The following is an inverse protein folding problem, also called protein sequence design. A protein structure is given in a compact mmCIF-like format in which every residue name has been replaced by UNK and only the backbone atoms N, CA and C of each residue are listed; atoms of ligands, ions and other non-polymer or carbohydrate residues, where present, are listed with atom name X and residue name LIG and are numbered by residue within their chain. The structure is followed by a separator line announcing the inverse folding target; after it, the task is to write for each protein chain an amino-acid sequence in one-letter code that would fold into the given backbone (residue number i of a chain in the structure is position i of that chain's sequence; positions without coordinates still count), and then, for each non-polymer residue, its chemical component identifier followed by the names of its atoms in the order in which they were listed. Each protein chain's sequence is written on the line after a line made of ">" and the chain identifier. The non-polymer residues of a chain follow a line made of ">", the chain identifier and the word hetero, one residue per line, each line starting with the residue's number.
data_IF_783570838121
#
_entry.id   IF_783570838121
#
_cell.length_a   1.000
_cell.length_b   1.000
_cell.length_c   1.000
_cell.angle_alpha   90.00
_cell.angle_beta   90.00
_cell.angle_gamma   90.00
#
_symmetry.space_group_name_H-M   'P 1'
#
loop_
_entity.id
_entity.type
_entity.pdbx_description
1 polymer ?
#
# COMPACT_ATOMS: atom_id res chain seq x y z
N UNK A 1 -37.07 -37.55 16.75
CA UNK A 1 -35.78 -37.98 16.88
C UNK A 1 -34.87 -36.98 15.81
N UNK A 2 -33.73 -36.30 16.41
CA UNK A 2 -32.76 -35.46 15.18
C UNK A 2 -31.89 -36.62 14.10
N UNK A 3 -32.09 -35.98 12.90
CA UNK A 3 -31.48 -36.48 11.80
C UNK A 3 -30.70 -35.22 11.20
N UNK A 4 -28.92 -36.31 11.40
CA UNK A 4 -27.74 -35.66 10.40
C UNK A 4 -27.71 -35.52 9.42
N UNK A 5 -27.52 -34.73 8.37
CA UNK A 5 -26.76 -35.08 6.69
C UNK A 5 -25.31 -33.80 6.65
N UNK A 6 -24.87 -34.77 5.45
CA UNK A 6 -23.69 -33.82 5.29
C UNK A 6 -23.50 -33.01 3.91
N UNK A 7 -23.15 -32.01 3.77
CA UNK A 7 -23.28 -30.78 2.28
C UNK A 7 -22.25 -30.29 1.98
N UNK A 8 -21.80 -30.62 0.61
CA UNK A 8 -20.13 -29.90 0.16
C UNK A 8 -21.19 -28.93 -1.25
N UNK A 9 -20.39 -27.65 -0.70
CA UNK A 9 -20.63 -26.75 -1.78
C UNK A 9 -19.08 -26.00 -2.28
N UNK A 10 -19.37 -25.89 -3.45
CA UNK A 10 -17.99 -24.74 -4.29
C UNK A 10 -18.41 -24.00 -4.77
N UNK A 11 -18.00 -22.70 -5.26
CA UNK A 11 -18.27 -21.48 -5.95
C UNK A 11 -16.91 -20.84 -6.41
N UNK A 12 -17.21 -19.93 -7.26
CA UNK A 12 -16.30 -19.32 -7.90
C UNK A 12 -17.13 -17.71 -8.03
N UNK A 13 -16.24 -16.27 -7.59
CA UNK A 13 -16.47 -15.24 -7.20
C UNK A 13 -15.84 -14.28 -8.08
N UNK A 14 -16.37 -13.61 -9.20
CA UNK A 14 -15.69 -12.56 -9.98
C UNK A 14 -15.38 -11.28 -9.10
N UNK A 15 -13.87 -11.02 -9.11
CA UNK A 15 -13.34 -9.50 -8.09
C UNK A 15 -13.92 -8.23 -9.18
N UNK A 16 -14.45 -7.40 -8.63
CA UNK A 16 -14.63 -5.91 -9.44
C UNK A 16 -16.02 -6.17 -10.79
N UNK A 17 -16.53 -5.27 -10.91
CA UNK A 17 -17.13 -4.76 -11.76
C UNK A 17 -17.41 -5.59 -13.17
N UNK A 18 -18.34 -6.49 -14.07
CA UNK A 18 -17.98 -7.53 -14.61
C UNK A 18 -18.30 -6.57 -15.96
N UNK A 19 -17.01 -7.02 -16.75
CA UNK A 19 -16.79 -6.25 -18.06
C UNK A 19 -16.57 -4.66 -18.36
N UNK A 20 -17.06 -4.37 -17.06
CA UNK A 20 -16.47 -2.72 -17.08
C UNK A 20 -15.66 -1.86 -16.42
N UNK A 21 -14.66 -0.85 -17.23
CA UNK A 21 -13.74 0.09 -16.06
C UNK A 21 -14.62 0.55 -15.18
N UNK A 22 -13.66 -0.14 -13.79
CA UNK A 22 -14.10 0.58 -12.12
C UNK A 22 -12.90 0.83 -11.57
N UNK A 23 -12.28 1.77 -11.85
CA UNK A 23 -10.67 2.59 -11.50
C UNK A 23 -11.01 2.62 -9.93
N UNK A 24 -9.78 2.92 -9.15
CA UNK A 24 -9.50 3.64 -7.84
C UNK A 24 -8.21 3.99 -8.07
N UNK A 25 -8.41 5.16 -7.32
CA UNK A 25 -7.28 6.20 -7.14
C UNK A 25 -6.57 5.92 -5.30
N UNK A 26 -5.39 6.40 -5.16
CA UNK A 26 -4.81 6.87 -4.11
C UNK A 26 -3.83 7.95 -4.34
N UNK A 27 -3.46 8.56 -3.01
CA UNK A 27 -2.02 9.68 -2.96
C UNK A 27 -1.95 8.83 -2.13
N UNK A 28 -0.04 9.61 -1.66
CA UNK A 28 0.70 8.73 -0.91
C UNK A 28 1.65 10.08 -0.33
N UNK A 29 1.93 10.26 0.79
CA UNK A 29 2.90 11.14 0.93
C UNK A 29 3.81 10.84 1.86
N UNK A 30 4.86 10.44 2.37
CA UNK A 30 5.92 10.55 2.88
C UNK A 30 6.50 11.46 3.48
N UNK A 31 6.44 11.93 5.20
CA UNK A 31 6.71 12.88 5.80
C UNK A 31 8.42 12.96 6.39
N UNK A 32 8.77 13.76 6.87
CA UNK A 32 10.33 14.31 6.70
C UNK A 32 10.04 13.31 8.27
N UNK A 33 9.10 13.29 9.36
CA UNK A 33 9.35 12.36 10.66
C UNK A 33 9.12 10.65 10.01
N UNK A 34 9.18 10.36 8.99
CA UNK A 34 8.84 9.12 8.07
C UNK A 34 7.98 8.33 8.25
N UNK A 35 6.61 9.22 9.00
CA UNK A 35 5.33 8.88 8.81
C UNK A 35 4.96 8.78 7.36
N UNK A 36 4.12 8.27 7.00
CA UNK A 36 2.86 8.08 5.69
C UNK A 36 1.33 8.52 5.89
N UNK A 37 0.89 9.75 4.83
CA UNK A 37 -0.17 9.82 4.73
C UNK A 37 -0.68 9.34 3.83
N UNK A 38 -2.03 8.21 3.25
CA UNK A 38 -2.68 8.07 2.65
C UNK A 38 -3.71 8.27 2.50
N UNK A 39 -4.39 8.98 1.18
CA UNK A 39 -5.42 9.25 0.67
C UNK A 39 -6.19 8.50 0.12
N UNK A 40 -7.22 8.10 0.33
CA UNK A 40 -8.05 6.94 -0.52
C UNK A 40 -9.47 7.12 -0.50
N UNK A 41 -10.07 7.22 -1.86
CA UNK A 41 -11.40 7.11 -1.81
C UNK A 41 -12.77 5.95 -1.32
N UNK A 42 -11.91 4.83 -1.27
CA UNK A 42 -13.16 3.67 -0.90
C UNK A 42 -13.65 4.28 0.79
N UNK A 43 -14.96 3.59 0.67
CA UNK A 43 -15.49 3.62 1.96
C UNK A 43 -15.09 2.44 2.81
N UNK A 44 -14.58 2.24 4.00
CA UNK A 44 -14.47 1.15 5.06
C UNK A 44 -15.90 0.56 5.77
N UNK A 45 -16.48 -0.15 5.35
CA UNK A 45 -18.27 -0.14 6.00
C UNK A 45 -18.04 -1.69 6.80
N UNK A 46 -16.60 -1.56 7.47
CA UNK A 46 -16.69 -2.63 8.91
C UNK A 46 -15.77 -4.40 8.02
N UNK A 47 -15.26 -3.74 6.72
CA UNK A 47 -14.23 -5.04 6.32
C UNK A 47 -13.08 -5.03 6.79
N UNK A 48 -12.37 -3.44 7.12
CA UNK A 48 -10.95 -3.48 7.08
C UNK A 48 -10.18 -3.28 5.79
N UNK A 49 -10.77 -2.37 4.80
CA UNK A 49 -10.23 -2.21 3.64
C UNK A 49 -9.00 -1.11 4.15
N UNK A 50 -9.39 -0.16 5.55
CA UNK A 50 -8.31 0.97 5.77
C UNK A 50 -6.92 0.17 6.25
N UNK A 51 -7.28 -1.17 7.44
CA UNK A 51 -6.22 -1.90 7.53
C UNK A 51 -5.40 -2.45 6.58
N UNK A 52 -6.20 -3.04 5.01
CA UNK A 52 -5.21 -3.79 4.69
C UNK A 52 -4.40 -3.00 3.85
N UNK A 53 -5.26 -1.60 3.21
CA UNK A 53 -4.29 -1.17 2.64
C UNK A 53 -3.33 -0.20 3.00
N UNK A 54 -3.06 0.02 4.35
CA UNK A 54 -2.51 0.25 4.61
C UNK A 54 -0.82 -0.56 5.20
N UNK A 55 -1.29 -1.77 5.60
CA UNK A 55 -0.41 -3.08 5.16
C UNK A 55 0.24 -2.85 3.82
N UNK A 56 -0.70 -3.07 2.82
CA UNK A 56 -0.11 -2.21 1.19
C UNK A 56 1.30 -1.75 1.16
N UNK A 57 0.87 -0.55 1.64
CA UNK A 57 1.98 0.83 1.61
C UNK A 57 2.95 0.25 2.52
N UNK A 58 3.01 -0.19 3.37
CA UNK A 58 4.01 -0.17 4.74
C UNK A 58 4.62 -1.61 3.82
N UNK A 59 4.68 -2.09 3.28
CA UNK A 59 5.26 -3.87 2.78
C UNK A 59 5.81 -2.70 1.61
N UNK A 60 5.16 -2.43 0.48
CA UNK A 60 5.32 -1.68 -0.26
C UNK A 60 6.98 -0.67 0.01
N UNK A 61 6.76 0.35 0.80
CA UNK A 61 7.28 1.44 1.43
C UNK A 61 8.75 0.87 2.00
N UNK A 62 8.54 -0.62 2.84
CA UNK A 62 9.48 -1.15 3.90
C UNK A 62 9.72 0.23 5.02
N UNK A 63 8.27 0.10 5.05
CA UNK A 63 8.00 0.90 6.69
C UNK A 63 7.25 -0.14 8.03
N UNK A 64 6.88 0.39 8.88
CA UNK A 64 5.97 -0.50 9.58
C UNK A 64 4.60 -0.34 9.48
N UNK A 65 3.71 -0.83 10.18
CA UNK A 65 2.39 -0.69 9.79
C UNK A 65 1.92 1.10 10.94
N UNK A 66 2.63 1.01 12.10
CA UNK A 66 2.59 1.75 12.95
C UNK A 66 3.30 3.18 11.89
N UNK A 67 3.69 3.16 10.97
CA UNK A 67 3.70 4.61 10.20
C UNK A 67 2.93 5.37 9.68
N UNK A 68 2.22 4.52 9.05
CA UNK A 68 0.77 4.83 8.01
C UNK A 68 -0.49 5.01 8.83
N UNK A 69 -0.78 6.50 7.91
CA UNK A 69 -2.47 6.95 8.10
C UNK A 69 -3.20 7.17 6.89
N UNK A 70 -4.42 6.20 7.10
CA UNK A 70 -4.80 6.29 6.46
C UNK A 70 -6.51 7.07 6.39
N UNK A 71 -6.53 8.20 5.59
CA UNK A 71 -7.77 9.14 5.48
C UNK A 71 -8.81 8.42 4.45
N UNK A 72 -9.89 8.28 4.64
CA UNK A 72 -10.34 7.18 3.73
C UNK A 72 -11.89 8.02 3.26
N UNK A 73 -12.56 8.04 1.96
CA UNK A 73 -14.23 8.50 2.07
C UNK A 73 -14.16 10.00 1.85
N UNK A 74 -13.35 10.56 2.15
CA UNK A 74 -13.69 12.10 2.30
C UNK A 74 -13.73 12.90 0.90
N UNK A 75 -14.70 13.49 0.09
CA UNK A 75 -14.53 13.71 -0.98
C UNK A 75 -14.10 14.75 -1.47
N UNK A 76 -13.53 15.54 -0.39
CA UNK A 76 -13.26 17.22 -0.17
C UNK A 76 -11.40 16.44 -0.74
N UNK A 77 -11.04 15.85 0.04
CA UNK A 77 -9.31 15.40 0.23
C UNK A 77 -9.22 13.69 -0.60
N UNK A 78 -9.77 12.90 -0.65
CA UNK A 78 -9.35 11.89 -1.05
C UNK A 78 -9.94 11.86 -2.61
N UNK A 79 -9.07 10.82 -3.27
CA UNK A 79 -9.47 10.52 -5.28
C UNK A 79 -10.69 9.73 -5.36
N UNK A 80 -11.26 9.86 -6.33
CA UNK A 80 -12.40 8.79 -6.58
C UNK A 80 -11.58 7.60 -6.36
N UNK A 81 -12.76 6.68 -5.81
CA UNK A 81 -12.06 4.90 -5.36
C UNK A 81 -13.37 4.11 -5.89
N UNK A 82 -14.68 4.09 -6.33
CA UNK A 82 -15.59 3.63 -6.58
C UNK A 82 -15.66 3.04 -5.44
N UNK A 83 -17.47 2.14 -5.42
CA UNK A 83 -18.36 1.74 -4.62
C UNK A 83 -17.13 0.88 -4.03
N UNK A 84 -17.54 0.45 -2.70
CA UNK A 84 -17.33 -0.83 -2.19
C UNK A 84 -18.53 -1.34 -1.91
N UNK A 85 -18.51 -2.26 -3.35
CA UNK A 85 -19.01 -3.57 -3.32
C UNK A 85 -18.10 -4.46 -4.40
N UNK A 86 -18.78 -5.86 -4.98
CA UNK A 86 -18.24 -7.05 -5.33
C UNK A 86 -16.82 -7.04 -5.36
N UNK A 87 -16.29 -7.39 -3.99
CA UNK A 87 -15.21 -7.17 -3.13
C UNK A 87 -14.21 -7.33 -3.95
N UNK A 88 -14.01 -5.32 -4.27
CA UNK A 88 -13.24 -4.87 -5.27
C UNK A 88 -11.73 -4.37 -4.85
N UNK A 89 -11.82 -3.98 -3.28
CA UNK A 89 -10.91 -3.03 -2.96
C UNK A 89 -10.35 -3.29 -2.82
N UNK A 90 -9.89 -4.26 -1.55
CA UNK A 90 -8.38 -4.59 -1.53
C UNK A 90 -7.64 -4.91 -2.89
N UNK A 91 -8.49 -5.49 -3.85
CA UNK A 91 -7.98 -5.55 -5.21
C UNK A 91 -7.51 -4.35 -5.64
N UNK A 92 -8.16 -3.63 -5.94
CA UNK A 92 -8.36 -1.87 -7.27
C UNK A 92 -7.56 -1.70 -5.87
N UNK A 93 -8.41 -0.73 -5.32
CA UNK A 93 -7.90 0.20 -4.56
C UNK A 93 -6.63 -0.26 -3.47
N UNK A 94 -6.21 -1.53 -3.21
CA UNK A 94 -4.92 -1.92 -2.75
C UNK A 94 -3.96 -1.90 -3.99
N UNK A 95 -4.16 -1.56 -5.16
CA UNK A 95 -3.41 -1.72 -6.28
C UNK A 95 -2.79 -0.31 -6.77
N UNK A 96 -3.80 0.35 -6.54
CA UNK A 96 -3.89 2.11 -6.38
C UNK A 96 -2.80 2.52 -5.27
N UNK A 97 -2.86 2.17 -4.04
CA UNK A 97 -2.13 2.28 -2.67
C UNK A 97 -0.93 2.12 -3.07
N UNK A 98 -0.53 0.79 -3.69
CA UNK A 98 0.78 0.41 -4.20
C UNK A 98 1.53 0.63 -5.39
N UNK A 99 0.64 1.33 -6.21
CA UNK A 99 1.44 2.21 -7.48
C UNK A 99 1.71 3.58 -6.98
N UNK A 100 1.00 4.28 -6.05
CA UNK A 100 1.10 5.54 -5.69
C UNK A 100 2.68 4.96 -4.51
N UNK A 101 2.23 4.07 -3.76
CA UNK A 101 3.73 3.74 -3.08
C UNK A 101 4.95 3.60 -3.44
N UNK A 102 4.99 2.90 -4.94
CA UNK A 102 6.14 2.97 -5.93
C UNK A 102 6.35 3.96 -5.95
N UNK A 103 5.76 4.72 -6.80
CA UNK A 103 6.30 6.16 -7.43
C UNK A 103 6.88 6.66 -6.34
N UNK A 104 6.37 7.16 -4.57
CA UNK A 104 6.75 7.52 -3.69
C UNK A 104 8.68 6.88 -3.32
N UNK A 105 8.61 5.70 -3.77
CA UNK A 105 9.91 4.87 -3.47
C UNK A 105 10.43 5.16 -4.61
N UNK A 106 10.23 5.54 -5.25
CA UNK A 106 10.87 5.87 -6.81
C UNK A 106 12.27 7.15 -6.47
N UNK A 107 11.54 8.15 -5.84
CA UNK A 107 11.75 9.25 -5.39
C UNK A 107 12.51 9.62 -4.49
N UNK A 108 12.39 7.98 -3.17
CA UNK A 108 13.29 8.23 -2.20
C UNK A 108 14.26 7.51 -2.65
N UNK A 109 14.26 6.55 -3.32
CA UNK A 109 15.50 5.72 -4.22
C UNK A 109 16.35 6.01 -4.99
N UNK A 110 16.06 7.05 -5.66
CA UNK A 110 16.65 8.17 -5.88
C UNK A 110 17.82 8.74 -5.26
N UNK A 111 17.31 9.44 -4.13
CA UNK A 111 17.92 10.10 -3.38
C UNK A 111 18.93 9.37 -2.39
N UNK A 112 18.35 7.80 -2.01
CA UNK A 112 19.50 7.06 -1.29
C UNK A 112 20.37 6.48 -2.08
N UNK A 113 20.20 6.12 -3.18
CA UNK A 113 21.25 5.87 -4.75
C UNK A 113 22.55 6.57 -4.61
N UNK A 114 21.82 7.88 -4.63
CA UNK A 114 22.92 8.93 -4.59
C UNK A 114 23.87 9.17 -3.44
N UNK A 115 23.11 9.22 -1.89
CA UNK A 115 23.55 9.23 -0.87
C UNK A 115 24.98 7.74 -0.42
N UNK A 116 24.60 6.49 -0.94
CA UNK A 116 24.84 5.41 -0.84
C UNK A 116 25.88 4.87 -1.91
N UNK A 117 26.13 5.55 -2.66
CA UNK A 117 26.70 5.57 -4.24
C UNK A 117 26.21 4.02 -4.90
N UNK A 118 25.21 3.70 -4.88
CA UNK A 118 24.55 2.28 -5.11
C UNK A 118 23.65 2.80 -6.60
N UNK A 119 23.10 1.36 -7.28
CA UNK A 119 21.95 1.50 -8.59
C UNK A 119 21.30 1.88 -7.36
N UNK A 120 20.10 2.23 -7.70
CA UNK A 120 18.43 2.03 -7.36
C UNK A 120 18.15 1.18 -7.01
N UNK A 121 17.96 0.36 -8.37
CA UNK A 121 17.49 -1.23 -8.51
C UNK A 121 18.21 -2.15 -7.98
N UNK A 122 19.47 -1.71 -6.96
CA UNK A 122 19.73 -2.76 -5.98
C UNK A 122 19.51 -2.16 -4.61
N UNK A 123 18.62 -1.09 -4.26
CA UNK A 123 18.22 -0.63 -3.06
C UNK A 123 16.70 -1.76 -2.71
N UNK A 124 17.06 -2.23 -1.30
CA UNK A 124 16.47 -3.10 -0.96
C UNK A 124 15.77 -1.72 0.35
N UNK A 125 14.06 -1.90 0.83
CA UNK A 125 13.56 -0.75 1.51
C UNK A 125 13.03 -2.19 2.67
N UNK A 126 13.51 -2.30 3.56
CA UNK A 126 12.49 -3.27 4.86
C UNK A 126 13.20 -2.72 6.58
N UNK A 127 11.53 -3.08 6.95
CA UNK A 127 12.06 -2.73 8.49
C UNK A 127 12.56 -1.31 8.79
N UNK A 128 12.00 0.02 7.93
CA UNK A 128 12.43 1.15 8.47
C UNK A 128 14.13 1.47 8.05
N UNK A 129 14.89 0.31 7.26
CA UNK A 129 16.21 0.33 6.85
C UNK A 129 16.19 0.54 5.45
N UNK A 130 16.79 1.05 4.39
CA UNK A 130 17.38 1.42 3.42
C UNK A 130 18.97 0.67 2.74
N UNK A 131 18.92 -0.37 1.86
CA UNK A 131 20.50 -1.26 2.13
C UNK A 131 20.68 -1.64 0.42
N UNK A 132 21.75 -1.91 -0.12
CA UNK A 132 21.92 -1.97 -1.40
C UNK A 132 22.27 -3.94 -0.98
N UNK A 133 21.52 -4.62 -1.85
CA UNK A 133 21.36 -5.91 -1.94
C UNK A 133 22.78 -6.22 -2.02
N UNK A 134 23.60 -5.73 -2.89
CA UNK A 134 25.05 -6.62 -3.29
C UNK A 134 25.71 -6.53 -1.74
N UNK A 135 25.78 -5.51 -0.98
CA UNK A 135 26.33 -5.16 0.25
C UNK A 135 25.78 -4.95 1.35
N UNK A 136 24.69 -5.62 1.85
CA UNK A 136 23.86 -5.15 3.27
C UNK A 136 24.65 -4.00 4.25
N UNK A 137 26.10 -4.02 3.99
CA UNK A 137 27.02 -3.14 5.07
C UNK A 137 26.60 -1.68 4.85
N UNK A 138 26.66 -1.26 3.31
CA UNK A 138 25.91 -0.31 2.73
C UNK A 138 24.61 -0.31 3.35
N UNK A 139 24.34 0.62 4.12
CA UNK A 139 22.61 1.49 4.06
C UNK A 139 22.95 2.62 5.35
N UNK A 140 21.48 2.76 5.30
CA UNK A 140 20.97 4.18 5.79
C UNK A 140 19.39 3.54 6.43
N UNK A 141 19.07 4.89 7.01
CA UNK A 141 17.64 4.26 8.01
C UNK A 141 16.87 5.44 7.04
N UNK A 142 15.51 5.44 7.39
CA UNK A 142 14.44 6.44 7.14
C UNK A 142 14.82 7.71 7.28
N UNK A 143 14.96 8.04 8.84
CA UNK A 143 15.23 9.47 9.09
C UNK A 143 16.58 10.13 8.44
N UNK A 144 17.82 9.52 8.13
CA UNK A 144 19.19 10.15 7.49
C UNK A 144 18.44 10.17 6.28
N UNK A 145 17.74 9.54 5.45
CA UNK A 145 17.41 9.21 3.89
C UNK A 145 16.68 11.05 4.52
N UNK A 146 15.35 10.96 5.29
CA UNK A 146 14.62 12.51 5.34
C UNK A 146 15.02 13.77 5.53
N UNK A 147 16.57 13.66 6.36
CA UNK A 147 17.19 14.79 6.46
C UNK A 147 18.18 15.21 5.37
N UNK A 148 18.27 14.20 4.14
CA UNK A 148 19.03 15.04 3.03
C UNK A 148 17.98 15.73 1.79
#
# INVERSE_FOLDING_TARGET
>A
MIKRGTGVGSMWYGVGNTGLPNPAAAFIEVLGDTSVNIMVGCADIGQGSTTILAQIAAEELGLNYEDIHVTAADTMVTPEGGATSASRQTFISGNAVRNAAKQAKGTLALTAAEYLQVDQDDLVFRNREIYSKNDPETRMTYPELMAE
#
